data_IF_569727910036
#
_entry.id   IF_569727910036
#
_cell.length_a   1.000
_cell.length_b   1.000
_cell.length_c   1.000
_cell.angle_alpha   90.00
_cell.angle_beta   90.00
_cell.angle_gamma   90.00
#
_symmetry.space_group_name_H-M   'P 1'
#
loop_
_entity.id
_entity.type
_entity.pdbx_description
1 polymer ?
#
# COMPACT_ATOMS: atom_id res chain seq x y z
N UNK A 1 28.26 -12.71 -4.62
CA UNK A 1 27.22 -13.13 -5.25
C UNK A 1 26.61 -11.41 -5.75
N UNK A 2 26.93 -11.45 -7.25
CA UNK A 2 26.49 -10.09 -7.96
C UNK A 2 25.36 -10.24 -8.31
N UNK A 3 24.29 -9.38 -7.92
CA UNK A 3 22.67 -9.82 -8.17
C UNK A 3 22.86 -9.32 -9.27
N UNK A 4 22.28 -10.46 -10.45
CA UNK A 4 22.13 -10.35 -12.09
C UNK A 4 21.16 -9.11 -12.15
N UNK A 5 21.89 -7.60 -13.16
CA UNK A 5 20.75 -6.63 -13.08
C UNK A 5 20.30 -7.23 -14.34
N UNK A 6 19.16 -6.99 -14.12
CA UNK A 6 18.59 -7.41 -15.33
C UNK A 6 17.95 -6.25 -16.11
N UNK A 7 18.04 -5.69 -17.26
CA UNK A 7 18.29 -4.57 -18.28
C UNK A 7 16.43 -4.17 -18.80
N UNK A 8 15.45 -4.63 -17.59
CA UNK A 8 14.50 -4.64 -17.76
C UNK A 8 13.49 -4.23 -16.66
N UNK A 9 14.06 -4.13 -15.37
CA UNK A 9 13.14 -3.63 -14.44
C UNK A 9 13.83 -2.12 -14.02
N UNK A 10 12.62 -0.99 -14.05
CA UNK A 10 12.47 0.15 -14.05
C UNK A 10 13.00 0.74 -12.77
N UNK A 11 14.33 1.14 -12.79
CA UNK A 11 15.06 1.62 -11.48
C UNK A 11 14.07 2.93 -11.23
N UNK A 12 13.64 3.06 -10.23
CA UNK A 12 12.77 3.95 -9.55
C UNK A 12 13.82 4.56 -8.98
N UNK A 13 13.70 6.33 -9.91
CA UNK A 13 14.55 7.19 -8.70
C UNK A 13 14.79 7.70 -7.27
N UNK A 14 13.46 7.15 -6.65
CA UNK A 14 13.91 6.68 -5.63
C UNK A 14 13.63 5.23 -5.08
N UNK A 15 14.56 4.44 -4.71
CA UNK A 15 14.98 2.80 -4.38
C UNK A 15 14.29 2.73 -3.14
N UNK A 16 14.42 1.57 -2.88
CA UNK A 16 14.04 0.95 -1.60
C UNK A 16 14.71 1.56 -0.38
N UNK A 17 15.07 2.24 -0.65
CA UNK A 17 16.36 3.05 0.53
C UNK A 17 15.41 4.50 0.95
N UNK A 18 14.43 4.92 0.34
CA UNK A 18 13.40 5.72 0.89
C UNK A 18 12.18 4.94 1.39
N UNK A 19 11.93 3.75 0.76
CA UNK A 19 10.96 2.78 1.48
C UNK A 19 11.32 2.48 2.62
N UNK A 20 12.59 1.74 3.11
CA UNK A 20 13.39 1.62 4.07
C UNK A 20 13.63 3.18 5.32
N UNK A 21 13.88 4.19 4.69
CA UNK A 21 13.43 4.89 5.66
C UNK A 21 11.89 5.07 6.22
N UNK A 22 10.90 4.90 5.24
CA UNK A 22 9.67 5.02 5.56
C UNK A 22 9.74 3.74 6.60
N UNK A 23 9.87 2.59 6.79
CA UNK A 23 9.29 1.72 8.09
C UNK A 23 9.92 2.18 9.02
N UNK A 24 10.69 2.74 9.41
CA UNK A 24 11.33 3.43 10.81
C UNK A 24 10.38 4.59 11.30
N UNK A 25 9.19 4.83 10.23
CA UNK A 25 8.08 5.74 10.82
C UNK A 25 6.86 5.28 10.48
N UNK A 26 6.18 4.40 11.35
CA UNK A 26 4.94 4.01 11.59
C UNK A 26 3.80 4.84 11.26
N UNK A 27 3.37 6.01 11.03
CA UNK A 27 2.75 6.57 10.77
C UNK A 27 2.47 7.16 8.78
N UNK A 28 3.85 7.74 8.69
CA UNK A 28 4.32 7.60 7.34
C UNK A 28 4.38 6.75 6.54
N UNK A 29 4.56 5.88 6.81
CA UNK A 29 4.60 4.09 6.16
C UNK A 29 3.17 3.89 5.71
N UNK A 30 2.32 4.39 7.09
CA UNK A 30 0.83 3.40 6.55
C UNK A 30 0.20 5.04 5.88
N UNK A 31 0.66 5.93 5.50
CA UNK A 31 0.21 7.15 4.89
C UNK A 31 0.49 6.78 3.36
N UNK A 32 1.40 6.05 3.32
CA UNK A 32 2.04 5.39 1.83
C UNK A 32 1.53 4.09 1.29
N UNK A 33 1.49 3.21 2.19
CA UNK A 33 1.29 1.99 2.21
C UNK A 33 -0.42 1.21 2.39
N UNK A 34 -1.19 2.45 3.13
CA UNK A 34 -2.49 2.03 3.04
C UNK A 34 -2.92 2.11 1.38
N UNK A 35 -2.81 3.22 1.31
CA UNK A 35 -3.27 3.67 -0.43
C UNK A 35 -2.86 2.74 -1.41
N UNK A 36 -0.87 2.49 -1.48
CA UNK A 36 -1.07 1.46 -2.38
C UNK A 36 -1.65 0.05 -2.68
N UNK A 37 -1.88 -0.49 -0.77
CA UNK A 37 -2.51 -1.47 -0.83
C UNK A 37 -3.83 -1.40 -1.11
N UNK A 38 -4.74 -0.14 -1.34
CA UNK A 38 -5.89 -0.35 -1.64
C UNK A 38 -6.16 -0.37 -2.95
N UNK A 39 -5.18 0.97 -4.06
CA UNK A 39 -4.88 0.84 -5.52
C UNK A 39 -5.10 -0.52 -5.64
N UNK A 40 -4.20 -1.77 -5.34
CA UNK A 40 -3.66 -2.64 -5.55
C UNK A 40 -4.55 -3.94 -5.38
N UNK A 41 -5.90 -3.55 -4.85
CA UNK A 41 -7.17 -4.33 -4.97
C UNK A 41 -8.03 -3.50 -5.53
N UNK A 42 -8.08 -2.26 -6.15
CA UNK A 42 -8.60 -2.16 -6.95
C UNK A 42 -9.58 -1.06 -6.38
N UNK A 43 -9.71 -0.52 -4.91
CA UNK A 43 -10.30 -0.41 -4.09
C UNK A 43 -10.81 -1.33 -3.13
N UNK A 44 -11.02 -2.08 -3.30
CA UNK A 44 -12.35 -3.59 -3.01
C UNK A 44 -11.40 -3.75 -1.44
N UNK A 45 -11.76 -3.45 -0.38
CA UNK A 45 -11.30 -3.16 0.58
C UNK A 45 -11.76 -4.65 1.31
N UNK A 46 -12.64 -5.37 0.60
CA UNK A 46 -13.34 -6.67 0.93
C UNK A 46 -12.49 -7.72 0.75
N UNK A 47 -11.19 -8.03 0.05
CA UNK A 47 -10.31 -8.65 -0.57
C UNK A 47 -8.87 -8.08 0.35
N UNK A 48 -8.33 -7.24 0.96
CA UNK A 48 -7.65 -6.68 2.21
C UNK A 48 -8.00 -7.43 3.23
N UNK A 49 -6.89 -8.27 4.15
CA UNK A 49 -6.60 -8.78 4.89
C UNK A 49 -6.59 -7.40 6.48
N UNK A 50 -8.19 -7.61 6.60
CA UNK A 50 -7.98 -6.52 7.85
C UNK A 50 -8.38 -7.04 9.20
N UNK A 51 -7.25 -6.32 10.02
CA UNK A 51 -7.69 -7.02 11.35
C UNK A 51 -8.78 -6.93 11.68
N UNK A 52 -9.50 -7.34 12.88
CA UNK A 52 -10.98 -8.31 12.76
C UNK A 52 -11.46 -6.52 13.39
N UNK A 53 -11.07 -6.71 14.72
CA UNK A 53 -10.98 -5.08 15.67
C UNK A 53 -11.01 -3.77 14.92
N UNK A 54 -10.65 -3.99 13.66
CA UNK A 54 -10.56 -2.15 12.92
C UNK A 54 -11.19 -2.69 11.84
N UNK A 55 -11.69 -3.91 11.45
CA UNK A 55 -12.75 -4.08 10.50
C UNK A 55 -13.96 -2.83 10.17
N UNK A 56 -14.54 -2.91 10.68
CA UNK A 56 -15.62 -2.01 10.81
C UNK A 56 -15.24 -0.61 10.73
N UNK A 57 -14.34 0.01 11.06
CA UNK A 57 -13.78 0.96 10.77
C UNK A 57 -13.14 1.66 9.35
N UNK A 58 -12.27 0.64 8.96
CA UNK A 58 -11.90 0.43 7.99
C UNK A 58 -13.11 0.67 6.85
N UNK A 59 -13.91 -0.35 6.90
CA UNK A 59 -14.64 -0.57 6.12
C UNK A 59 -15.68 0.61 6.07
N UNK A 60 -15.85 0.99 7.18
CA UNK A 60 -16.50 2.74 7.05
C UNK A 60 -16.17 3.98 6.50
N UNK A 61 -14.58 4.00 6.69
CA UNK A 61 -13.82 4.77 6.20
C UNK A 61 -13.44 4.68 4.43
N UNK A 62 -13.47 3.51 3.91
CA UNK A 62 -13.18 3.65 2.54
C UNK A 62 -13.93 2.43 1.96
N UNK A 63 -15.27 1.86 2.33
CA UNK A 63 -16.05 1.59 1.22
C UNK A 63 -17.29 2.48 1.32
N UNK A 64 -17.21 3.38 1.38
CA UNK A 64 -17.38 4.61 1.16
C UNK A 64 -16.68 5.10 -0.23
N UNK A 65 -15.83 5.22 -0.53
CA UNK A 65 -14.86 5.08 -1.16
C UNK A 65 -14.85 4.28 -2.42
N UNK A 66 -15.14 2.94 -1.84
CA UNK A 66 -15.60 2.00 -3.29
C UNK A 66 -17.11 2.70 -4.10
N UNK A 67 -18.19 3.34 -3.20
CA UNK A 67 -19.06 3.21 -4.13
C UNK A 67 -19.35 4.96 -4.81
N UNK A 68 -18.06 5.82 -4.49
CA UNK A 68 -18.11 7.07 -5.54
C UNK A 68 -16.63 6.59 -6.46
N UNK A 69 -16.48 5.52 -6.95
CA UNK A 69 -15.38 5.19 -8.13
C UNK A 69 -16.86 4.45 -9.58
N UNK A 70 -18.70 3.97 -9.11
CA UNK A 70 -19.29 3.45 -9.91
C UNK A 70 -19.58 4.40 -10.60
#
# INVERSE_FOLDING_TARGET
>A
QTLRSMAGSPNLPSGYASMISLTYFPALWRKVMDHRVLEHYDGDITRVNLQPRRREKLLARYGSLQGAQA
#
